data_IF_806942884547
#
_entry.id   IF_806942884547
#
_cell.length_a   1.000
_cell.length_b   1.000
_cell.length_c   1.000
_cell.angle_alpha   90.00
_cell.angle_beta   90.00
_cell.angle_gamma   90.00
#
_symmetry.space_group_name_H-M   'P 1'
#
loop_
_entity.id
_entity.type
_entity.pdbx_description
1 polymer ?
#
# COMPACT_ATOMS: atom_id res chain seq x y z
N UNK A 1 -54.58 21.57 -4.03
CA UNK A 1 -53.89 22.73 -3.34
C UNK A 1 -52.47 21.68 -2.92
N UNK A 2 -51.50 22.04 -3.02
CA UNK A 2 -49.99 22.25 -3.69
C UNK A 2 -49.27 20.48 -2.93
N UNK A 3 -49.13 19.62 -3.04
CA UNK A 3 -48.22 19.04 -2.71
C UNK A 3 -46.42 19.07 -3.17
N UNK A 4 -45.63 18.81 -1.86
CA UNK A 4 -43.91 19.21 -2.37
C UNK A 4 -43.42 19.70 -0.81
N UNK A 5 -42.62 18.14 -0.27
CA UNK A 5 -41.84 18.29 0.29
C UNK A 5 -41.34 16.65 0.78
N UNK A 6 -39.76 17.07 -0.33
CA UNK A 6 -39.66 15.37 -0.11
C UNK A 6 -38.15 16.31 -0.90
N UNK A 7 -37.13 15.56 -0.47
CA UNK A 7 -35.76 15.77 -0.65
C UNK A 7 -34.30 16.49 -0.22
N UNK A 8 -34.10 16.73 1.15
CA UNK A 8 -32.60 16.86 0.81
C UNK A 8 -31.81 16.12 1.92
N UNK A 9 -31.79 14.83 1.37
CA UNK A 9 -30.41 13.90 2.02
C UNK A 9 -29.71 13.08 1.07
N UNK A 10 -28.64 13.56 0.67
CA UNK A 10 -28.03 13.46 0.11
C UNK A 10 -26.36 13.99 -0.31
N UNK A 11 -25.94 14.28 0.16
CA UNK A 11 -24.65 15.08 0.27
C UNK A 11 -23.32 15.17 0.59
N UNK A 12 -23.48 14.07 1.91
CA UNK A 12 -22.47 14.09 3.03
C UNK A 12 -21.39 12.77 2.83
N UNK A 13 -21.62 11.72 1.63
CA UNK A 13 -20.62 10.94 1.81
C UNK A 13 -19.55 10.86 0.50
N UNK A 14 -19.42 11.97 0.02
CA UNK A 14 -18.36 12.41 -1.65
C UNK A 14 -17.18 12.55 -0.73
N UNK A 15 -17.17 13.61 0.17
CA UNK A 15 -16.00 13.96 0.67
C UNK A 15 -15.44 13.03 2.09
N UNK A 16 -15.38 11.67 1.78
CA UNK A 16 -14.36 10.85 2.91
C UNK A 16 -13.98 10.20 1.53
N UNK A 17 -13.94 9.99 0.34
CA UNK A 17 -13.13 9.80 -1.08
C UNK A 17 -12.12 10.16 -1.42
N UNK A 18 -12.19 11.28 -1.05
CA UNK A 18 -11.19 12.31 -1.78
C UNK A 18 -9.83 12.12 -0.56
N UNK A 19 -9.97 12.23 0.60
CA UNK A 19 -9.19 12.22 1.89
C UNK A 19 -8.45 10.98 2.01
N UNK A 20 -9.46 10.08 0.64
CA UNK A 20 -8.33 8.64 0.94
C UNK A 20 -7.58 8.62 -0.04
N UNK A 21 -7.60 8.71 -1.22
CA UNK A 21 -6.91 8.41 -2.63
C UNK A 21 -5.89 9.51 -1.43
N UNK A 22 -5.64 11.59 -1.07
CA UNK A 22 -4.77 11.71 -0.94
C UNK A 22 -3.69 11.23 -0.09
N UNK A 23 -4.02 10.07 0.80
CA UNK A 23 -2.84 9.58 1.67
C UNK A 23 -2.19 8.29 0.99
N UNK A 24 -2.83 7.73 -0.17
CA UNK A 24 -2.19 6.42 -0.74
C UNK A 24 -0.38 6.71 -0.94
N UNK A 25 -0.36 7.90 -1.59
CA UNK A 25 1.04 8.08 -2.15
C UNK A 25 1.99 8.21 -0.76
N UNK A 26 1.75 8.04 0.06
CA UNK A 26 2.62 8.37 1.54
C UNK A 26 2.77 6.81 1.36
N UNK A 27 2.41 5.71 0.97
CA UNK A 27 2.77 4.08 0.42
C UNK A 27 3.70 4.01 -0.21
N UNK A 28 3.63 4.99 -1.30
CA UNK A 28 4.94 4.72 -2.29
C UNK A 28 6.58 4.36 -1.74
N UNK A 29 6.71 5.49 -0.70
CA UNK A 29 8.15 5.18 -0.50
C UNK A 29 8.46 3.67 0.87
N UNK A 30 7.16 3.61 0.84
CA UNK A 30 7.06 1.98 1.51
C UNK A 30 6.91 0.62 1.43
N UNK A 31 6.89 0.64 -0.20
CA UNK A 31 6.71 -0.53 -1.24
C UNK A 31 7.77 -1.30 -1.29
N UNK A 32 7.61 -2.56 -0.71
CA UNK A 32 8.81 -3.86 -0.77
C UNK A 32 8.78 -4.29 -2.47
N UNK A 33 7.34 -4.04 -3.69
CA UNK A 33 7.71 -4.80 -4.51
C UNK A 33 7.02 -3.69 -5.36
N UNK A 34 7.22 -3.34 -7.06
CA UNK A 34 6.86 -2.62 -7.88
C UNK A 34 5.50 -3.25 -8.51
N UNK A 35 4.67 -2.66 -7.53
CA UNK A 35 3.04 -3.30 -8.11
C UNK A 35 2.65 -1.75 -7.88
N UNK A 36 1.72 -1.46 -9.10
CA UNK A 36 0.56 -0.73 -9.17
C UNK A 36 -0.32 -0.75 -7.75
N UNK A 37 -0.58 0.45 -7.47
CA UNK A 37 -1.41 0.32 -6.17
C UNK A 37 -2.96 0.74 -6.71
N UNK A 38 -3.60 -0.95 -6.74
CA UNK A 38 -4.78 -0.88 -7.22
C UNK A 38 -6.11 -0.06 -5.93
N UNK A 39 -6.78 0.69 -6.69
CA UNK A 39 -8.13 1.27 -5.74
C UNK A 39 -9.14 0.46 -5.04
N UNK A 40 -9.82 0.40 -4.33
CA UNK A 40 -10.39 0.37 -3.22
C UNK A 40 -11.46 -0.77 -4.51
N UNK A 41 -11.96 -0.08 -4.83
CA UNK A 41 -13.45 -1.16 -5.84
C UNK A 41 -12.79 -1.96 -6.63
N UNK A 42 -11.73 -1.72 -7.47
CA UNK A 42 -11.11 -3.09 -8.29
C UNK A 42 -10.49 -4.11 -7.24
N UNK A 43 -9.76 -3.57 -5.80
CA UNK A 43 -9.03 -4.72 -4.98
C UNK A 43 -10.88 -5.49 -4.90
N UNK A 44 -11.48 -4.90 -4.09
CA UNK A 44 -12.67 -5.50 -3.75
C UNK A 44 -13.43 -6.58 -4.65
N UNK A 45 -13.43 -5.87 -5.96
CA UNK A 45 -13.96 -6.75 -7.33
C UNK A 45 -13.04 -8.00 -7.73
N UNK A 46 -11.58 -7.98 -7.67
CA UNK A 46 -11.00 -9.05 -8.11
C UNK A 46 -11.12 -9.53 -7.03
N UNK A 47 -10.75 -9.64 -5.48
CA UNK A 47 -11.15 -10.66 -4.26
C UNK A 47 -12.67 -11.14 -4.66
N UNK A 48 -13.56 -10.51 -4.96
CA UNK A 48 -14.93 -11.31 -5.24
C UNK A 48 -14.82 -12.36 -6.30
N UNK A 49 -14.31 -11.90 -7.50
CA UNK A 49 -13.89 -12.70 -8.36
C UNK A 49 -13.41 -13.92 -8.19
N UNK A 50 -12.27 -13.68 -7.56
CA UNK A 50 -11.40 -14.79 -7.25
C UNK A 50 -11.78 -15.53 -6.50
N UNK A 51 -12.42 -15.28 -5.34
CA UNK A 51 -13.30 -16.16 -4.29
C UNK A 51 -14.55 -16.69 -4.72
N UNK A 52 -14.90 -16.36 -5.31
CA UNK A 52 -16.46 -16.71 -6.19
C UNK A 52 -16.05 -18.25 -7.13
N UNK A 53 -15.08 -17.90 -7.96
CA UNK A 53 -14.85 -19.17 -8.91
C UNK A 53 -13.31 -20.19 -7.94
N UNK A 54 -12.73 -19.80 -7.00
CA UNK A 54 -11.48 -20.32 -6.37
C UNK A 54 -11.87 -22.07 -6.04
N UNK A 55 -13.03 -22.29 -5.55
CA UNK A 55 -13.50 -23.14 -5.19
C UNK A 55 -13.86 -24.52 -6.23
N UNK A 56 -14.38 -23.95 -7.90
CA UNK A 56 -14.58 -24.71 -8.80
C UNK A 56 -13.45 -25.65 -9.37
N UNK A 57 -13.85 -26.98 -9.72
CA UNK A 57 -12.59 -27.74 -9.80
C UNK A 57 -12.30 -27.92 -11.31
N UNK A 58 -12.22 -27.01 -12.16
CA UNK A 58 -12.31 -27.17 -13.18
C UNK A 58 -12.21 -25.36 -13.86
N UNK A 59 -10.93 -25.54 -14.62
CA UNK A 59 -10.46 -24.59 -15.44
C UNK A 59 -11.83 -23.91 -15.98
N UNK A 60 -12.13 -24.41 -16.71
CA UNK A 60 -13.20 -24.03 -17.54
C UNK A 60 -14.50 -23.82 -16.84
N UNK A 61 -14.27 -23.69 -16.05
CA UNK A 61 -15.85 -23.34 -15.06
C UNK A 61 -15.01 -21.89 -14.10
N UNK A 62 -13.71 -21.43 -14.10
CA UNK A 62 -12.96 -20.05 -13.78
C UNK A 62 -13.44 -19.37 -14.57
N UNK A 63 -14.17 -18.20 -14.82
CA UNK A 63 -14.52 -17.82 -15.65
C UNK A 63 -13.39 -16.62 -15.70
N UNK A 64 -13.74 -15.81 -17.40
CA UNK A 64 -12.42 -15.21 -17.60
C UNK A 64 -11.60 -14.14 -16.80
N UNK A 65 -12.72 -13.17 -15.89
CA UNK A 65 -12.07 -12.56 -14.33
C UNK A 65 -11.33 -13.02 -13.80
N UNK A 66 -11.43 -14.43 -13.41
CA UNK A 66 -10.59 -15.20 -12.50
C UNK A 66 -8.65 -15.19 -12.24
N UNK A 67 -8.77 -14.78 -13.64
CA UNK A 67 -7.32 -15.48 -14.52
C UNK A 67 -6.26 -13.77 -13.34
N UNK A 68 -7.12 -12.90 -14.10
CA UNK A 68 -7.04 -11.29 -13.49
C UNK A 68 -6.67 -11.29 -12.25
N UNK A 69 -7.83 -11.22 -11.38
CA UNK A 69 -7.79 -11.07 -10.34
C UNK A 69 -7.20 -12.01 -9.49
N UNK A 70 -7.14 -13.40 -9.88
CA UNK A 70 -5.75 -14.53 -9.20
C UNK A 70 -4.04 -13.50 -9.45
N UNK A 71 -4.41 -13.40 -11.06
CA UNK A 71 -2.77 -12.70 -10.90
C UNK A 71 -2.18 -11.31 -9.92
N UNK A 72 -3.33 -10.44 -10.14
CA UNK A 72 -3.12 -8.96 -9.67
C UNK A 72 -3.18 -9.53 -8.03
N UNK A 73 -4.09 -10.00 -7.51
CA UNK A 73 -3.97 -10.27 -5.61
C UNK A 73 -2.75 -11.35 -5.39
N UNK A 74 -2.50 -12.23 -6.08
CA UNK A 74 -0.96 -13.30 -5.89
C UNK A 74 0.25 -12.26 -6.56
N UNK A 75 0.38 -11.09 -7.39
CA UNK A 75 1.01 -10.36 -7.27
C UNK A 75 1.45 -9.30 -6.26
N UNK A 76 0.30 -8.49 -5.83
CA UNK A 76 0.93 -7.99 -4.19
C UNK A 76 1.46 -8.56 -2.99
N UNK A 77 1.49 -10.17 -3.06
CA UNK A 77 1.92 -10.76 -2.22
C UNK A 77 3.16 -11.71 -2.91
N UNK A 78 4.17 -10.99 -3.39
CA UNK A 78 5.18 -12.00 -4.12
C UNK A 78 5.15 -13.13 -4.69
N UNK A 79 4.08 -13.09 -5.68
CA UNK A 79 3.62 -14.35 -6.90
C UNK A 79 3.25 -15.44 -5.50
N UNK A 80 1.76 -15.16 -4.87
CA UNK A 80 1.63 -16.64 -4.21
C UNK A 80 0.66 -17.04 -4.92
N UNK A 81 0.55 -18.55 -4.43
CA UNK A 81 -0.34 -20.09 -4.78
C UNK A 81 -1.31 -19.40 -4.49
N UNK A 82 -2.63 -20.17 -5.63
CA UNK A 82 -3.98 -19.98 -4.90
C UNK A 82 -4.72 -20.29 -4.01
N UNK A 83 -4.13 -21.20 -2.93
CA UNK A 83 -4.09 -21.30 -1.52
C UNK A 83 -3.72 -19.98 -0.78
N UNK A 84 -2.57 -19.70 -0.62
CA UNK A 84 -2.12 -18.50 0.13
C UNK A 84 -3.71 -17.24 -0.47
N UNK A 85 -3.38 -17.08 -1.66
CA UNK A 85 -4.56 -15.96 -2.10
C UNK A 85 -5.72 -16.27 -1.17
N UNK A 86 -6.36 -17.27 -1.27
CA UNK A 86 -7.61 -17.66 -0.93
C UNK A 86 -7.57 -17.74 0.68
N UNK A 87 -6.58 -18.01 1.43
CA UNK A 87 -6.73 -18.28 2.76
C UNK A 87 -6.41 -16.42 3.41
N UNK A 88 -6.00 -15.56 2.53
CA UNK A 88 -5.64 -14.16 2.81
C UNK A 88 -7.03 -13.58 2.42
N UNK A 89 -7.57 -13.97 1.20
CA UNK A 89 -8.71 -12.70 0.75
C UNK A 89 -10.20 -13.39 1.01
N UNK A 90 -10.64 -14.70 0.96
CA UNK A 90 -11.61 -16.07 1.25
C UNK A 90 -12.10 -15.48 2.27
N UNK A 91 -13.66 -16.05 2.76
CA UNK A 91 -13.98 -15.76 4.16
C UNK A 91 -13.72 -17.41 4.63
N UNK A 92 -13.11 -18.00 5.90
CA UNK A 92 -13.48 -19.27 6.33
C UNK A 92 -14.96 -20.02 6.27
N UNK A 93 -15.71 -19.32 6.66
CA UNK A 93 -17.02 -19.50 6.72
C UNK A 93 -17.68 -19.89 5.53
N UNK A 94 -17.49 -19.36 4.27
CA UNK A 94 -17.41 -19.78 2.93
C UNK A 94 -16.65 -19.24 2.12
N UNK A 95 -15.83 -19.82 1.58
CA UNK A 95 -14.98 -20.29 0.12
C UNK A 95 -15.36 -18.85 -0.60
N UNK A 96 -16.41 -19.23 -1.14
CA UNK A 96 -17.15 -18.02 -2.22
C UNK A 96 -17.20 -16.25 -2.00
N UNK A 97 -17.22 -16.08 -0.44
CA UNK A 97 -17.83 -14.88 -0.62
C UNK A 97 -16.24 -14.31 0.40
N UNK A 98 -15.86 -12.90 0.23
CA UNK A 98 -14.61 -11.97 0.33
C UNK A 98 -14.69 -12.08 1.84
N UNK A 99 -13.34 -11.92 2.56
CA UNK A 99 -13.39 -10.99 4.03
C UNK A 99 -13.94 -9.39 4.08
N UNK A 100 -14.61 -8.92 5.05
CA UNK A 100 -14.77 -7.75 5.01
C UNK A 100 -13.73 -6.50 4.93
N UNK A 101 -12.57 -7.14 5.24
CA UNK A 101 -11.16 -6.15 5.18
C UNK A 101 -10.46 -6.17 3.80
N UNK A 102 -11.36 -6.84 3.02
CA UNK A 102 -10.02 -6.72 1.70
C UNK A 102 -8.85 -5.63 1.62
N UNK A 103 -9.50 -4.67 1.50
CA UNK A 103 -8.19 -3.72 0.94
C UNK A 103 -7.08 -3.78 1.93
N UNK A 104 -7.92 -3.91 3.60
CA UNK A 104 -6.58 -3.26 4.04
C UNK A 104 -5.94 -4.76 4.12
N UNK A 105 -6.56 -5.83 3.85
CA UNK A 105 -5.29 -6.79 3.48
C UNK A 105 -4.53 -6.39 2.54
N UNK A 106 -4.69 -6.19 1.69
CA UNK A 106 -4.44 -5.57 0.18
C UNK A 106 -3.11 -5.29 0.49
N UNK A 107 -3.55 -3.89 0.76
CA UNK A 107 -2.78 -2.95 1.26
C UNK A 107 -1.40 -2.44 2.25
N UNK A 108 -1.87 -4.12 3.46
CA UNK A 108 -0.74 -4.64 4.34
C UNK A 108 -0.30 -5.37 3.96
N UNK A 109 -0.36 -5.74 2.59
CA UNK A 109 0.61 -7.04 2.21
C UNK A 109 1.70 -6.15 1.12
N UNK A 110 1.31 -5.40 0.25
CA UNK A 110 1.66 -4.27 -0.28
C UNK A 110 3.30 -3.56 0.54
N UNK A 111 2.41 -3.07 1.25
CA UNK A 111 3.40 -2.24 2.52
C UNK A 111 3.10 -2.59 3.76
N UNK A 112 3.26 -3.35 4.60
CA UNK A 112 3.19 -3.26 6.52
C UNK A 112 3.41 -1.89 7.01
N UNK A 113 4.72 -1.75 6.22
CA UNK A 113 4.93 -0.14 6.77
C UNK A 113 4.02 0.90 6.43
N UNK A 114 4.11 1.06 5.15
CA UNK A 114 3.02 2.08 4.51
C UNK A 114 1.66 2.08 5.04
N UNK A 115 1.09 1.13 5.39
CA UNK A 115 -0.46 1.30 5.63
C UNK A 115 -0.56 1.50 7.30
N UNK A 116 0.21 1.53 7.67
CA UNK A 116 0.86 2.39 9.13
C UNK A 116 0.27 3.52 8.47
N UNK A 117 1.86 4.25 8.00
CA UNK A 117 1.62 5.17 7.46
C UNK A 117 0.50 6.57 6.77
N UNK A 118 -0.28 5.11 6.18
CA UNK A 118 -1.53 5.90 5.26
C UNK A 118 -2.90 5.85 6.69
N UNK A 119 -2.61 4.71 7.67
CA UNK A 119 -3.70 5.43 8.64
C UNK A 119 -3.39 6.69 9.25
N UNK A 120 -2.22 6.93 9.68
CA UNK A 120 -1.56 8.31 10.62
C UNK A 120 -1.65 9.24 9.34
N UNK A 121 -1.76 9.16 8.53
CA UNK A 121 -2.08 10.57 7.14
C UNK A 121 -3.61 10.65 7.69
N UNK A 122 -4.57 9.32 7.03
CA UNK A 122 -5.81 9.78 7.55
C UNK A 122 -6.50 10.67 8.71
N UNK A 123 -5.79 10.25 10.15
CA UNK A 123 -5.88 10.91 11.29
C UNK A 123 -5.68 12.17 11.08
N UNK A 124 -4.55 12.26 10.62
CA UNK A 124 -4.21 13.83 10.47
C UNK A 124 -4.96 14.91 9.20
N UNK A 125 -5.47 14.52 8.11
CA UNK A 125 -6.62 14.88 7.52
C UNK A 125 -7.32 14.92 8.28
N UNK A 126 -8.04 14.36 8.97
CA UNK A 126 -9.43 14.74 10.16
C UNK A 126 -8.76 15.91 10.89
N UNK A 127 -7.89 16.32 10.65
CA UNK A 127 -7.05 17.55 12.09
C UNK A 127 -6.64 18.64 10.53
N UNK A 128 -7.59 18.43 9.93
CA UNK A 128 -7.05 19.19 8.59
C UNK A 128 -5.82 19.89 7.59
N UNK A 129 -5.08 18.16 8.25
CA UNK A 129 -3.50 18.71 7.58
C UNK A 129 -3.48 17.64 6.45
N UNK A 130 -3.86 17.87 5.01
CA UNK A 130 -3.07 16.70 4.36
C UNK A 130 -1.41 16.84 3.61
N UNK A 131 -1.44 15.74 4.13
CA UNK A 131 0.51 15.11 3.73
C UNK A 131 0.87 14.51 1.98
N UNK A 132 1.02 15.34 1.46
CA UNK A 132 0.83 14.33 -0.43
C UNK A 132 2.17 14.39 -0.56
N UNK A 133 2.44 13.27 -1.27
CA UNK A 133 3.83 12.97 -1.96
C UNK A 133 3.83 12.60 -3.14
N UNK A 134 4.30 13.42 -4.03
CA UNK A 134 4.38 13.23 -5.79
C UNK A 134 5.32 11.93 -5.82
N UNK A 135 4.90 10.25 -6.47
CA UNK A 135 5.52 9.48 -6.15
C UNK A 135 6.58 9.72 -7.19
N UNK A 136 6.54 10.17 -8.83
CA UNK A 136 7.72 11.07 -9.46
C UNK A 136 8.73 11.58 -8.89
N UNK A 137 8.44 11.98 -7.65
CA UNK A 137 9.43 12.69 -6.78
C UNK A 137 10.24 12.08 -5.75
N UNK A 138 10.17 10.86 -5.79
CA UNK A 138 10.81 9.39 -5.13
C UNK A 138 11.57 9.29 -5.85
N UNK A 139 13.22 9.58 -5.18
CA UNK A 139 14.09 9.02 -5.75
C UNK A 139 14.65 7.96 -4.40
N UNK A 140 15.92 7.19 -4.81
CA UNK A 140 16.59 6.54 -3.35
C UNK A 140 17.56 7.37 -2.79
N UNK A 141 17.70 8.92 -3.62
CA UNK A 141 18.18 9.84 -2.65
C UNK A 141 17.99 10.82 -1.65
N UNK A 142 16.95 11.56 -2.50
CA UNK A 142 16.01 12.65 -1.62
C UNK A 142 14.38 11.94 -2.36
N UNK A 143 13.54 12.65 -1.37
CA UNK A 143 11.94 13.15 -2.06
C UNK A 143 11.42 14.26 -1.66
N UNK A 144 10.34 15.16 -1.66
CA UNK A 144 9.79 15.81 -1.16
C UNK A 144 8.66 15.64 -0.72
N UNK A 145 7.55 15.84 0.24
CA UNK A 145 6.56 16.12 0.67
C UNK A 145 5.73 17.47 0.98
N UNK A 146 4.76 17.89 0.39
CA UNK A 146 3.93 18.61 0.62
C UNK A 146 3.19 18.67 2.48
N UNK A 147 2.61 19.34 2.54
CA UNK A 147 2.08 19.95 3.60
C UNK A 147 1.18 20.84 3.53
N UNK A 148 -0.12 20.48 3.63
CA UNK A 148 -1.37 21.27 3.43
C UNK A 148 -2.70 21.48 4.44
N UNK A 149 -2.38 22.43 4.72
CA UNK A 149 -3.55 23.05 6.23
C UNK A 149 -4.51 24.06 5.68
N UNK A 150 -5.44 23.79 6.08
CA UNK A 150 -6.91 23.98 5.48
C UNK A 150 -7.51 24.86 7.25
N UNK A 151 -7.36 25.78 7.46
CA UNK A 151 -8.00 25.98 8.50
C UNK A 151 -9.25 26.46 8.84
N UNK A 152 -10.11 25.89 9.95
CA UNK A 152 -11.48 25.90 9.63
C UNK A 152 -12.10 27.58 10.34
N UNK A 153 -10.87 27.91 10.82
CA UNK A 153 -11.43 29.79 11.29
C UNK A 153 -9.84 30.54 10.65
N UNK A 154 -10.04 31.86 10.51
CA UNK A 154 -9.03 32.65 9.97
C UNK A 154 -7.63 32.41 11.18
N UNK A 155 -8.09 32.64 12.04
CA UNK A 155 -7.39 32.73 13.02
C UNK A 155 -6.19 30.93 13.65
N UNK A 156 -6.93 29.73 13.08
CA UNK A 156 -6.66 28.85 13.37
C UNK A 156 -5.01 28.82 12.80
N UNK A 157 -4.16 28.07 13.54
CA UNK A 157 -2.85 27.16 12.95
C UNK A 157 -2.16 26.57 13.20
N UNK A 158 -1.63 25.87 12.68
CA UNK A 158 -0.95 24.49 12.28
C UNK A 158 0.19 24.28 12.40
N UNK A 159 0.99 24.02 13.84
CA UNK A 159 2.61 23.85 14.01
C UNK A 159 3.27 22.78 13.83
N UNK A 160 3.95 22.36 12.11
CA UNK A 160 4.78 21.19 11.76
C UNK A 160 6.15 20.98 12.13
N UNK A 161 6.21 20.11 12.70
CA UNK A 161 7.68 19.84 13.00
C UNK A 161 8.01 18.00 12.13
N UNK A 162 9.33 18.39 11.44
CA UNK A 162 10.14 17.00 11.16
C UNK A 162 10.91 16.35 12.26
N UNK A 163 11.09 15.14 12.54
CA UNK A 163 11.91 14.45 12.64
C UNK A 163 12.71 13.09 12.00
N UNK A 164 13.40 13.20 11.28
CA UNK A 164 13.92 12.26 10.77
C UNK A 164 14.99 11.00 11.18
N UNK A 165 15.04 10.29 10.60
CA UNK A 165 16.08 9.04 11.17
C UNK A 165 17.70 9.72 11.14
N UNK A 166 18.81 9.14 11.83
CA UNK A 166 20.22 9.54 11.88
C UNK A 166 20.25 9.79 10.59
N UNK A 167 20.09 8.85 9.52
CA UNK A 167 20.80 8.98 8.13
C UNK A 167 20.18 9.66 7.03
N UNK A 168 18.58 10.90 7.53
CA UNK A 168 18.12 11.36 6.87
C UNK A 168 18.30 12.48 7.12
N UNK A 169 18.94 14.04 6.22
CA UNK A 169 18.22 14.84 6.49
C UNK A 169 16.96 15.99 5.84
N UNK A 170 15.95 16.61 6.79
CA UNK A 170 14.76 17.10 6.08
C UNK A 170 14.93 18.33 6.47
N UNK A 171 14.66 19.47 5.57
CA UNK A 171 14.65 21.15 5.82
C UNK A 171 13.16 21.59 4.95
N UNK A 172 12.08 22.27 6.25
CA UNK A 172 11.59 22.63 5.11
C UNK A 172 11.84 23.63 4.31
N UNK A 173 11.25 23.89 2.91
CA UNK A 173 11.44 25.13 1.97
C UNK A 173 11.54 26.06 1.91
N UNK A 174 10.69 26.49 3.19
CA UNK A 174 10.29 28.00 3.62
C UNK A 174 10.98 28.15 4.84
N UNK A 175 11.94 27.84 5.30
CA UNK A 175 11.67 27.64 6.86
C UNK A 175 13.49 26.99 6.98
N UNK A 176 14.40 27.38 7.76
CA UNK A 176 15.51 26.89 8.34
C UNK A 176 15.33 26.19 9.74
N UNK A 177 14.24 27.05 10.32
CA UNK A 177 13.93 26.06 11.50
C UNK A 177 13.21 24.67 11.35
N UNK A 178 13.24 23.37 12.51
CA UNK A 178 12.85 22.30 11.98
C UNK A 178 11.49 22.33 12.31
N UNK A 179 10.71 23.31 12.41
CA UNK A 179 9.53 23.68 12.94
C UNK A 179 9.08 24.92 11.79
N UNK A 180 8.08 24.21 11.54
CA UNK A 180 7.47 25.63 10.22
C UNK A 180 5.46 25.74 10.88
N UNK A 181 4.74 27.10 11.32
CA UNK A 181 3.69 27.25 11.12
C UNK A 181 2.77 27.45 9.78
N UNK A 182 1.36 27.01 9.61
CA UNK A 182 0.97 27.15 8.65
C UNK A 182 -0.63 27.73 9.03
N UNK A 183 -1.01 28.52 8.11
CA UNK A 183 -2.20 29.24 8.22
C UNK A 183 -3.30 29.86 7.17
N UNK A 184 -4.06 30.84 7.21
CA UNK A 184 -4.65 30.90 5.95
C UNK A 184 -3.92 31.51 4.90
N UNK A 185 -3.23 32.20 5.19
CA UNK A 185 -2.10 33.05 4.45
C UNK A 185 -0.94 32.63 4.05
N UNK A 186 -0.68 31.34 4.68
CA UNK A 186 0.81 30.26 4.41
C UNK A 186 -0.13 28.60 4.65
N UNK A 187 -0.55 28.40 4.04
CA UNK A 187 -1.34 26.87 4.05
C UNK A 187 -0.83 26.06 3.68
N UNK A 188 0.46 25.97 2.98
CA UNK A 188 1.28 24.76 2.11
C UNK A 188 2.56 25.41 2.53
N UNK A 189 3.04 23.72 2.67
CA UNK A 189 4.94 24.06 2.95
C UNK A 189 5.61 22.63 2.25
N UNK A 190 6.50 22.43 2.45
CA UNK A 190 7.22 21.64 1.14
C UNK A 190 8.63 21.20 2.18
N UNK A 191 8.25 19.74 2.62
CA UNK A 191 9.56 19.19 3.41
C UNK A 191 10.03 18.56 2.24
N UNK A 192 11.42 18.88 2.39
CA UNK A 192 12.43 18.59 1.47
C UNK A 192 13.30 17.73 2.08
N UNK A 193 13.72 16.16 1.59
CA UNK A 193 14.72 15.21 2.76
C UNK A 193 15.23 14.58 1.95
N UNK A 194 16.85 14.75 2.34
CA UNK A 194 17.80 13.92 1.48
C UNK A 194 18.42 12.99 2.16
N UNK A 195 18.80 12.13 1.69
CA UNK A 195 19.46 10.52 2.33
C UNK A 195 21.06 10.72 2.19
N UNK A 196 21.65 10.60 3.43
CA UNK A 196 22.91 10.45 3.46
C UNK A 196 23.86 8.61 3.35
N UNK A 197 22.94 8.33 3.95
CA UNK A 197 23.45 6.60 3.59
C UNK A 197 22.07 5.76 2.48
N UNK A 198 22.51 5.54 1.62
CA UNK A 198 21.64 4.77 1.05
C UNK A 198 21.07 3.05 1.68
N UNK A 199 22.32 2.69 1.76
CA UNK A 199 21.98 1.02 2.16
C UNK A 199 21.05 0.33 3.57
N UNK A 200 20.73 1.94 4.06
CA UNK A 200 19.97 1.37 5.47
C UNK A 200 18.63 2.10 5.62
N UNK A 201 17.61 1.38 5.97
CA UNK A 201 15.96 2.04 5.92
C UNK A 201 15.95 2.80 7.12
N UNK A 202 14.84 4.18 6.73
CA UNK A 202 15.07 5.01 7.34
C UNK A 202 13.49 5.19 7.62
N UNK A 203 13.22 6.63 7.87
CA UNK A 203 11.82 7.22 8.33
C UNK A 203 11.88 8.67 8.28
N UNK A 204 10.97 9.16 8.14
CA UNK A 204 10.63 10.84 8.43
C UNK A 204 9.32 11.00 8.84
N UNK A 205 9.28 11.35 9.85
CA UNK A 205 8.09 11.85 10.68
C UNK A 205 8.06 13.18 10.49
N UNK A 206 6.61 13.74 10.38
CA UNK A 206 6.10 14.78 10.71
C UNK A 206 5.03 14.75 11.64
N UNK A 207 4.98 15.26 12.56
CA UNK A 207 3.86 15.86 13.49
C UNK A 207 3.47 17.64 13.58
N UNK A 208 2.00 17.27 14.00
CA UNK A 208 1.15 18.77 14.63
C UNK A 208 1.80 18.78 15.68
N UNK A 209 2.50 19.79 16.14
CA UNK A 209 2.99 19.95 17.53
C UNK A 209 2.05 20.66 18.19
N UNK A 210 1.38 21.49 18.04
CA UNK A 210 -0.11 21.59 18.52
C UNK A 210 -1.49 21.02 18.45
N UNK A 211 -0.96 19.54 17.91
CA UNK A 211 -1.73 18.21 17.89
C UNK A 211 -1.29 17.49 18.59
N UNK A 212 -1.75 16.20 18.56
CA UNK A 212 -0.96 14.92 18.93
C UNK A 212 -1.29 13.92 17.60
N UNK A 213 -1.34 14.17 16.61
CA UNK A 213 -0.91 13.90 15.13
C UNK A 213 0.21 13.55 14.71
N UNK A 214 0.63 12.55 14.34
CA UNK A 214 1.94 12.11 14.03
C UNK A 214 1.74 11.16 13.09
N UNK A 215 2.17 11.46 11.53
CA UNK A 215 2.97 10.58 10.12
C UNK A 215 4.14 10.04 10.23
N UNK A 216 4.48 9.00 10.23
CA UNK A 216 5.72 8.33 9.90
C UNK A 216 5.48 8.11 8.56
N UNK A 217 6.67 8.44 7.55
CA UNK A 217 6.52 7.80 6.07
C UNK A 217 8.27 7.09 6.14
N UNK A 218 7.89 5.85 6.16
CA UNK A 218 9.25 4.70 5.88
C UNK A 218 9.65 5.04 4.55
N UNK A 219 10.78 4.81 4.53
CA UNK A 219 11.77 4.96 3.32
C UNK A 219 13.03 3.90 3.54
N UNK A 220 12.78 2.90 2.37
CA UNK A 220 13.33 1.60 2.20
C UNK A 220 14.61 2.02 2.00
N UNK A 221 15.77 1.00 2.26
CA UNK A 221 17.08 0.76 2.21
C UNK A 221 17.49 0.80 0.25
N UNK A 222 18.06 1.30 -0.33
CA UNK A 222 18.39 1.21 -1.69
C UNK A 222 19.97 0.69 -2.00
N UNK A 223 20.44 -0.28 -3.04
CA UNK A 223 21.25 -0.73 -3.44
C UNK A 223 22.42 0.41 -4.48
N UNK A 224 23.29 0.03 -4.92
CA UNK A 224 24.17 0.79 -5.94
C UNK A 224 23.30 1.05 -6.88
N UNK A 225 22.47 0.10 -7.43
CA UNK A 225 21.67 0.76 -8.54
C UNK A 225 20.24 1.45 -8.59
N UNK A 226 20.07 1.53 -7.03
CA UNK A 226 18.82 2.26 -7.18
C UNK A 226 17.09 1.25 -7.06
N UNK A 227 17.82 0.03 -7.05
CA UNK A 227 16.87 -1.03 -6.27
C UNK A 227 16.38 -1.12 -5.07
N UNK A 228 15.52 -1.16 -4.43
CA UNK A 228 14.90 -1.49 -2.85
C UNK A 228 16.01 -2.57 -2.22
N UNK A 229 16.38 -2.87 -1.22
CA UNK A 229 17.27 -4.14 -0.77
C UNK A 229 16.25 -5.35 -0.18
N UNK A 230 14.90 -4.36 -0.07
CA UNK A 230 14.36 -5.73 0.70
C UNK A 230 13.34 -6.22 -0.56
N UNK A 231 13.27 -5.89 -1.56
CA UNK A 231 13.33 -6.22 -2.80
C UNK A 231 14.09 -7.95 -3.35
N UNK A 232 15.81 -7.16 -2.69
CA UNK A 232 16.26 -8.30 -2.95
C UNK A 232 16.31 -9.67 -2.08
N UNK A 233 16.05 -9.34 -0.96
CA UNK A 233 15.64 -10.18 0.19
C UNK A 233 14.24 -11.47 -0.30
N UNK A 234 13.00 -10.57 -0.95
CA UNK A 234 12.00 -11.08 -1.34
C UNK A 234 12.35 -12.52 -2.11
N UNK A 235 12.75 -11.56 -3.30
CA UNK A 235 13.44 -11.95 -4.89
C UNK A 235 13.84 -12.75 -4.57
N UNK A 236 14.76 -13.06 -3.26
CA UNK A 236 15.95 -14.57 -3.10
C UNK A 236 14.91 -15.23 -2.37
N UNK A 237 13.96 -15.11 -1.46
CA UNK A 237 13.28 -16.07 -0.75
C UNK A 237 12.15 -16.72 -1.84
N UNK A 238 11.83 -15.97 -3.04
CA UNK A 238 10.81 -16.40 -3.82
C UNK A 238 11.80 -17.27 -4.78
N UNK A 239 12.99 -17.24 -4.97
CA UNK A 239 13.82 -18.12 -5.65
C UNK A 239 14.16 -19.52 -4.80
N UNK A 240 14.79 -19.55 -3.78
CA UNK A 240 14.75 -19.89 -3.07
C UNK A 240 13.58 -21.38 -2.98
N UNK A 241 11.90 -20.60 -3.08
CA UNK A 241 10.73 -21.21 -2.86
C UNK A 241 10.54 -21.85 -4.05
N UNK A 242 11.02 -21.14 -5.44
CA UNK A 242 10.67 -21.89 -6.50
C UNK A 242 11.78 -23.22 -7.27
N UNK A 243 12.94 -22.89 -6.41
CA UNK A 243 14.41 -23.65 -6.61
C UNK A 243 13.34 -25.15 -5.83
N UNK A 244 12.90 -25.03 -4.54
CA UNK A 244 12.33 -25.84 -3.42
C UNK A 244 11.30 -26.56 -3.94
N UNK A 245 10.36 -25.88 -5.05
CA UNK A 245 9.27 -27.12 -5.69
C UNK A 245 9.90 -27.85 -6.74
N UNK A 246 10.74 -27.13 -7.45
CA UNK A 246 11.51 -27.61 -8.61
C UNK A 246 11.78 -28.98 -7.82
N UNK A 247 12.80 -29.14 -6.86
CA UNK A 247 13.63 -30.25 -6.02
C UNK A 247 12.31 -31.48 -6.04
N UNK A 248 11.03 -30.96 -5.51
CA UNK A 248 10.06 -31.56 -5.87
C UNK A 248 9.53 -32.70 -6.59
N UNK A 249 9.71 -31.62 -7.55
CA UNK A 249 9.26 -32.32 -9.27
C UNK A 249 10.19 -33.21 -9.70
N UNK A 250 11.35 -32.99 -9.30
CA UNK A 250 12.33 -33.97 -9.72
C UNK A 250 12.28 -35.19 -8.79
N UNK A 251 12.66 -35.47 -7.64
CA UNK A 251 11.68 -36.44 -6.67
C UNK A 251 10.48 -37.20 -7.04
N UNK A 252 9.79 -36.55 -7.56
CA UNK A 252 8.38 -37.26 -8.73
C UNK A 252 8.57 -37.89 -9.44
N UNK A 253 9.89 -37.66 -10.33
CA UNK A 253 9.68 -38.41 -11.85
C UNK A 253 10.60 -39.92 -10.79
N UNK A 254 9.59 -40.77 -10.11
CA UNK A 254 9.67 -42.22 -10.00
C UNK A 254 9.64 -43.23 -11.24
N UNK A 255 10.64 -43.44 -11.72
CA UNK A 255 10.79 -44.49 -12.71
C UNK A 255 9.45 -44.83 -13.30
N UNK A 256 9.20 -44.60 -14.54
CA UNK A 256 8.09 -45.72 -15.34
C UNK A 256 9.14 -47.10 -15.99
N UNK A 257 9.87 -47.51 -14.93
CA UNK A 257 10.83 -48.93 -14.97
C UNK A 257 9.56 -50.10 -15.27
N UNK A 258 9.20 -49.91 -16.52
CA UNK A 258 8.02 -50.93 -17.01
C UNK A 258 8.80 -52.31 -17.40
N UNK A 259 9.34 -52.92 -16.57
CA UNK A 259 9.73 -54.07 -16.94
C UNK A 259 8.54 -54.98 -16.53
N UNK A 260 7.55 -55.45 -17.23
CA UNK A 260 6.52 -56.36 -17.84
C UNK A 260 6.10 -55.99 -18.73
N UNK A 261 5.64 -56.32 -20.30
CA UNK A 261 4.27 -56.60 -20.77
C UNK A 261 3.43 -56.83 -20.37
N UNK A 262 1.89 -56.97 -20.01
CA UNK A 262 1.16 -58.40 -20.73
C UNK A 262 1.30 -59.20 -21.49
N UNK A 263 1.35 -60.01 -21.71
CA UNK A 263 1.49 -61.64 -22.53
C UNK A 263 -0.27 -61.55 -22.91
N UNK A 264 -0.04 -61.06 -23.89
CA UNK A 264 -1.41 -61.87 -24.59
C UNK A 264 -1.15 -63.16 -25.50
#
# INVERSE_FOLDING_TARGET
MKNKVLGIILCALAALSAAAEECMDIIAPSLAIPVEIEDRTSVERYAQNFCKFYGQSSKAMKGADYGLAYRVLSASMGAAGEEAVAARYCSAADSKTTKKDVYRRYMRTLSPKGYFAYRQCRTMAEDNVAITLDPASLLPSEFSVDVIFTPSDSDETARMRHDPSKDIDCRWIQSNEPVITLNAESSTALLHCERIVYSKAGYVKIARVNGQQVVTIPWQAYDQNGLPVDLLGALKEHYEAMVSELSTFRGSVVAFDAQECPSG
#
